data_IF_555972544261
#
_entry.id   IF_555972544261
#
_cell.length_a   1.000
_cell.length_b   1.000
_cell.length_c   1.000
_cell.angle_alpha   90.00
_cell.angle_beta   90.00
_cell.angle_gamma   90.00
#
_symmetry.space_group_name_H-M   'P 1'
#
loop_
_entity.id
_entity.type
_entity.pdbx_description
1 polymer ?
#
# COMPACT_ATOMS: atom_id res chain seq x y z
N UNK A 1 82.46 -11.93 -20.61
CA UNK A 1 83.10 -11.88 -19.57
C UNK A 1 81.93 -12.58 -18.44
N UNK A 2 82.18 -13.34 -17.71
CA UNK A 2 81.46 -14.13 -16.79
C UNK A 2 80.17 -13.79 -16.13
N UNK A 3 79.26 -14.66 -15.93
CA UNK A 3 78.57 -14.61 -14.31
C UNK A 3 78.64 -15.23 -13.17
N UNK A 4 78.74 -14.87 -12.21
CA UNK A 4 77.48 -14.82 -11.19
C UNK A 4 77.39 -14.35 -10.16
N UNK A 5 76.32 -14.43 -9.07
CA UNK A 5 76.29 -15.26 -8.03
C UNK A 5 75.09 -15.29 -6.95
N UNK A 6 74.44 -16.23 -6.52
CA UNK A 6 73.12 -15.47 -5.49
C UNK A 6 74.14 -15.58 -4.12
N UNK A 7 73.52 -15.18 -3.04
CA UNK A 7 73.85 -15.17 -1.75
C UNK A 7 72.73 -15.33 -0.46
N UNK A 8 72.53 -16.41 -0.66
CA UNK A 8 71.13 -16.51 1.09
C UNK A 8 72.27 -16.13 2.07
N UNK A 9 71.10 -15.42 2.75
CA UNK A 9 71.93 -15.85 4.83
C UNK A 9 70.91 -15.86 5.30
N UNK A 10 70.60 -16.81 6.92
CA UNK A 10 69.65 -17.54 7.30
C UNK A 10 70.37 -17.05 8.35
N UNK A 11 69.70 -16.32 9.66
CA UNK A 11 69.88 -16.68 11.06
C UNK A 11 68.78 -16.38 11.83
N UNK A 12 67.68 -16.64 12.87
CA UNK A 12 68.22 -17.70 13.29
C UNK A 12 66.88 -18.04 14.45
N UNK A 13 66.75 -19.02 14.93
CA UNK A 13 65.51 -19.49 15.32
C UNK A 13 66.01 -19.30 17.33
N UNK A 14 65.13 -18.34 17.36
CA UNK A 14 65.20 -18.52 19.25
C UNK A 14 63.90 -18.37 20.04
N UNK A 15 63.60 -19.18 20.40
CA UNK A 15 62.07 -19.60 21.21
C UNK A 15 62.04 -19.20 22.58
N UNK A 16 60.89 -18.61 23.29
CA UNK A 16 60.83 -18.07 24.64
C UNK A 16 59.75 -17.08 24.25
N UNK A 17 58.81 -17.50 24.90
CA UNK A 17 58.17 -18.18 26.42
C UNK A 17 56.60 -17.22 26.58
N UNK A 18 55.64 -17.88 26.43
CA UNK A 18 54.32 -17.53 27.10
C UNK A 18 54.16 -16.56 27.43
N UNK A 19 53.16 -15.23 27.91
CA UNK A 19 52.47 -14.79 29.03
C UNK A 19 51.05 -14.66 27.99
N UNK A 20 49.47 -14.81 28.48
CA UNK A 20 48.51 -14.37 27.94
C UNK A 20 47.84 -13.08 27.74
N UNK A 21 46.76 -13.06 27.59
CA UNK A 21 46.15 -12.26 27.07
C UNK A 21 45.74 -10.92 26.39
N UNK A 22 45.24 -10.53 25.16
CA UNK A 22 43.70 -10.66 25.19
C UNK A 22 43.11 -10.53 24.04
N UNK A 23 42.51 -11.33 23.24
CA UNK A 23 41.32 -10.58 22.29
C UNK A 23 40.99 -11.88 22.18
N UNK A 24 39.16 -12.19 21.76
CA UNK A 24 38.66 -13.26 21.78
C UNK A 24 38.23 -13.69 19.76
N UNK A 25 38.54 -14.67 19.25
CA UNK A 25 38.09 -15.03 18.34
C UNK A 25 36.56 -15.09 18.57
N UNK A 26 35.54 -14.40 17.18
CA UNK A 26 34.72 -14.89 16.76
C UNK A 26 33.85 -14.85 16.01
N UNK A 27 34.63 -15.52 14.83
CA UNK A 27 33.37 -15.69 13.41
C UNK A 27 33.31 -17.04 13.58
N UNK A 28 32.13 -17.73 12.47
CA UNK A 28 31.35 -18.90 12.67
C UNK A 28 31.30 -19.63 13.84
N UNK A 29 30.08 -19.36 14.27
CA UNK A 29 28.96 -20.53 14.08
C UNK A 29 27.14 -19.80 13.81
N UNK A 30 27.40 -20.44 12.24
CA UNK A 30 25.68 -20.42 11.49
C UNK A 30 25.05 -21.11 12.13
N UNK A 31 24.21 -20.84 13.63
CA UNK A 31 23.16 -21.65 14.02
C UNK A 31 21.86 -21.50 12.99
N UNK A 32 22.10 -22.86 12.66
CA UNK A 32 20.96 -22.85 11.67
C UNK A 32 18.90 -23.02 12.38
N UNK A 33 18.39 -22.22 12.54
CA UNK A 33 17.64 -21.92 13.33
C UNK A 33 16.00 -22.74 12.10
N UNK A 34 15.47 -23.30 12.85
CA UNK A 34 14.50 -24.32 12.19
C UNK A 34 13.97 -23.65 11.38
N UNK A 35 13.84 -24.09 9.81
CA UNK A 35 13.48 -23.83 8.81
C UNK A 35 11.75 -24.05 9.06
N UNK A 36 11.58 -22.16 8.36
CA UNK A 36 9.94 -22.19 8.24
C UNK A 36 9.28 -23.52 7.53
N UNK A 37 9.47 -24.98 7.31
CA UNK A 37 8.37 -25.88 7.37
C UNK A 37 7.20 -26.48 8.16
N UNK A 38 6.36 -25.12 9.50
CA UNK A 38 5.55 -25.64 9.83
C UNK A 38 5.00 -24.74 10.47
N UNK A 39 3.96 -23.83 9.64
CA UNK A 39 3.11 -22.76 9.33
C UNK A 39 2.08 -23.50 8.08
N UNK A 40 2.03 -24.50 7.67
CA UNK A 40 1.03 -24.61 6.92
C UNK A 40 -0.56 -24.19 7.73
N UNK A 41 -1.34 -23.64 6.99
CA UNK A 41 -2.68 -23.05 7.46
C UNK A 41 -3.35 -23.41 8.72
N UNK A 42 -3.02 -22.42 9.24
CA UNK A 42 -3.85 -21.56 10.08
C UNK A 42 -4.67 -20.07 8.65
N UNK A 43 -6.19 -20.42 8.48
CA UNK A 43 -6.67 -20.08 7.97
C UNK A 43 -6.23 -18.27 8.27
N UNK A 44 -5.63 -17.19 7.52
CA UNK A 44 -5.69 -15.96 8.13
C UNK A 44 -7.58 -15.28 8.47
N UNK A 45 -7.15 -15.07 9.82
CA UNK A 45 -8.51 -14.13 10.14
C UNK A 45 -8.74 -12.99 9.20
N UNK A 46 -9.65 -12.41 8.33
CA UNK A 46 -9.39 -10.90 7.59
C UNK A 46 -10.12 -10.41 8.52
N UNK A 47 -9.93 -9.16 8.73
CA UNK A 47 -10.91 -8.34 9.36
C UNK A 47 -11.69 -7.49 8.35
N UNK A 48 -13.68 -7.64 8.77
CA UNK A 48 -13.94 -6.84 8.38
C UNK A 48 -14.39 -5.33 8.30
N UNK A 49 -13.40 -4.44 8.90
CA UNK A 49 -13.28 -3.57 9.04
C UNK A 49 -12.15 -2.90 8.56
N UNK A 50 -11.89 -1.41 8.04
CA UNK A 50 -10.54 -0.68 7.80
C UNK A 50 -9.85 -0.67 8.79
N UNK A 51 -8.53 -0.40 8.82
CA UNK A 51 -7.48 -0.14 9.74
C UNK A 51 -6.93 1.15 9.25
N UNK A 52 -5.78 1.43 9.84
CA UNK A 52 -4.72 2.97 9.12
C UNK A 52 -5.85 3.75 9.24
N UNK A 53 -5.51 4.99 8.31
CA UNK A 53 -6.48 6.12 8.38
C UNK A 53 -7.56 6.14 8.06
N UNK A 54 -7.84 5.07 7.42
CA UNK A 54 -9.51 4.80 6.83
C UNK A 54 -10.73 4.88 7.95
N UNK A 55 -9.63 4.17 9.40
CA UNK A 55 -10.91 3.79 10.29
C UNK A 55 -10.73 4.98 11.58
N UNK A 56 -10.08 6.48 11.17
CA UNK A 56 -10.05 7.68 12.17
C UNK A 56 -11.63 7.58 11.97
N UNK A 57 -12.08 7.94 13.17
CA UNK A 57 -13.13 8.42 13.80
C UNK A 57 -13.37 10.11 13.47
N UNK A 58 -13.95 10.47 12.71
CA UNK A 58 -14.26 12.24 12.98
C UNK A 58 -15.92 12.64 13.24
N UNK A 59 -16.17 14.20 13.57
CA UNK A 59 -17.13 13.94 14.07
C UNK A 59 -18.46 13.99 12.99
N UNK A 60 -17.97 13.68 11.54
CA UNK A 60 -18.82 13.60 10.11
C UNK A 60 -18.64 12.55 9.96
N UNK A 61 -17.70 11.28 10.27
CA UNK A 61 -17.87 9.81 10.13
C UNK A 61 -17.09 8.73 10.62
N UNK A 62 -18.00 7.89 11.17
CA UNK A 62 -17.35 6.90 12.21
C UNK A 62 -16.06 5.75 11.46
N UNK A 63 -15.39 6.13 11.04
CA UNK A 63 -13.93 5.24 10.38
C UNK A 63 -14.81 5.11 9.11
N UNK A 64 -14.01 3.95 8.38
CA UNK A 64 -14.69 3.35 7.28
C UNK A 64 -15.58 2.16 7.01
N UNK A 65 -17.23 2.25 6.92
CA UNK A 65 -17.82 1.07 6.95
C UNK A 65 -18.64 1.22 5.78
N UNK A 66 -18.27 1.42 4.66
CA UNK A 66 -19.04 1.37 3.30
C UNK A 66 -20.45 1.17 3.25
N UNK A 67 -20.87 0.02 2.86
CA UNK A 67 -22.51 0.00 2.74
C UNK A 67 -22.73 -0.96 3.74
N UNK A 68 -22.50 -0.99 5.02
CA UNK A 68 -23.34 -1.31 6.06
C UNK A 68 -24.48 -0.93 6.36
N UNK A 69 -25.40 -2.06 6.56
CA UNK A 69 -26.94 -1.52 7.22
C UNK A 69 -27.31 -1.26 5.70
N UNK A 70 -26.55 -1.99 4.66
CA UNK A 70 -27.23 -1.05 3.41
C UNK A 70 -27.85 -2.67 2.68
N UNK A 71 -28.38 -2.27 1.76
CA UNK A 71 -28.72 -3.61 0.51
C UNK A 71 -27.92 -4.41 -0.14
N UNK A 72 -27.65 -6.03 0.29
CA UNK A 72 -26.79 -6.55 -0.41
C UNK A 72 -27.15 -7.15 -1.90
N UNK A 73 -26.51 -6.83 -2.84
CA UNK A 73 -26.64 -6.86 -4.43
C UNK A 73 -25.77 -8.00 -4.86
N UNK A 74 -25.88 -8.64 -6.01
CA UNK A 74 -24.77 -9.55 -6.82
C UNK A 74 -25.14 -9.08 -8.25
N UNK A 75 -23.89 -8.49 -8.40
CA UNK A 75 -23.96 -7.91 -10.57
C UNK A 75 -22.96 -8.30 -11.04
N UNK A 76 -23.44 -8.63 -12.12
CA UNK A 76 -22.60 -9.64 -13.17
C UNK A 76 -22.42 -8.26 -14.41
N UNK A 77 -22.99 -7.60 -14.58
CA UNK A 77 -22.91 -6.38 -16.07
C UNK A 77 -22.81 -5.11 -15.22
N UNK A 78 -22.10 -4.33 -16.40
CA UNK A 78 -21.65 -3.37 -16.42
C UNK A 78 -22.77 -1.87 -15.80
N UNK A 79 -24.21 -2.14 -16.47
CA UNK A 79 -25.29 -1.63 -16.18
C UNK A 79 -25.73 -1.90 -14.67
N UNK A 80 -25.51 -3.05 -14.05
CA UNK A 80 -26.28 -3.48 -12.86
C UNK A 80 -25.19 -2.95 -12.52
N UNK A 81 -23.90 -2.64 -12.28
CA UNK A 81 -23.03 -2.03 -11.50
C UNK A 81 -23.18 -0.72 -11.54
N UNK A 82 -23.39 -0.24 -12.82
CA UNK A 82 -23.32 1.49 -12.24
C UNK A 82 -24.99 1.93 -11.86
N UNK A 83 -25.76 1.22 -11.93
CA UNK A 83 -27.28 1.55 -11.31
C UNK A 83 -26.76 1.11 -9.66
N UNK A 84 -26.49 0.18 -9.78
CA UNK A 84 -26.14 0.59 -7.86
C UNK A 84 -25.46 1.01 -6.89
N UNK A 85 -23.98 1.20 -8.02
CA UNK A 85 -22.73 1.85 -7.47
C UNK A 85 -23.03 3.91 -6.86
N UNK A 86 -23.87 3.93 -7.92
CA UNK A 86 -24.76 4.94 -8.10
C UNK A 86 -25.84 5.84 -7.10
N UNK A 87 -26.33 4.48 -6.61
CA UNK A 87 -27.34 4.31 -5.67
C UNK A 87 -27.11 5.32 -4.46
N UNK A 88 -27.71 6.51 -4.01
CA UNK A 88 -28.43 7.49 -2.82
C UNK A 88 -28.26 5.95 -1.51
N UNK A 89 -28.45 5.27 -1.71
CA UNK A 89 -28.60 4.27 -0.52
C UNK A 89 -27.16 3.80 -0.30
N UNK A 90 -27.09 3.14 1.14
CA UNK A 90 -26.28 2.57 1.55
C UNK A 90 -26.25 0.96 0.74
N UNK A 91 -24.91 0.62 -0.15
CA UNK A 91 -25.15 -1.06 -0.50
C UNK A 91 -23.74 -1.42 -0.29
N UNK A 92 -23.93 -3.10 -0.51
CA UNK A 92 -22.84 -3.76 0.14
C UNK A 92 -23.06 -4.85 -2.00
N UNK A 93 -22.27 -4.49 -2.81
CA UNK A 93 -22.37 -4.77 -4.04
C UNK A 93 -20.91 -6.17 -4.02
N UNK A 94 -21.69 -7.28 -4.06
CA UNK A 94 -21.14 -8.26 -4.79
C UNK A 94 -21.10 -8.34 -6.35
N UNK A 95 -19.84 -7.83 -6.76
CA UNK A 95 -19.16 -8.64 -8.01
C UNK A 95 -18.61 -9.71 -8.92
N UNK A 96 -19.15 -10.22 -9.14
CA UNK A 96 -19.22 -11.83 -9.93
C UNK A 96 -18.56 -11.77 -11.32
N UNK A 97 -17.99 -12.40 -10.99
CA UNK A 97 -16.63 -12.55 -12.57
C UNK A 97 -15.98 -11.14 -13.03
N UNK A 98 -15.69 -11.50 -14.45
CA UNK A 98 -15.37 -10.16 -14.88
C UNK A 98 -16.66 -8.80 -15.87
N UNK A 99 -16.58 -8.18 -15.41
CA UNK A 99 -17.54 -7.12 -15.80
C UNK A 99 -16.47 -5.99 -16.69
N UNK A 100 -16.50 -6.03 -17.89
CA UNK A 100 -16.39 -5.30 -19.53
C UNK A 100 -16.96 -4.21 -19.61
N UNK A 101 -16.35 -2.93 -19.96
CA UNK A 101 -16.23 -1.94 -21.07
C UNK A 101 -15.89 -1.90 -21.99
N UNK A 102 -17.15 -2.52 -23.36
CA UNK A 102 -16.48 -2.14 -24.61
C UNK A 102 -17.18 -1.32 -25.68
N UNK A 103 -16.33 -0.93 -26.29
CA UNK A 103 -15.27 -0.78 -27.23
C UNK A 103 -13.84 -0.46 -26.17
N UNK A 104 -13.90 -0.03 -25.23
CA UNK A 104 -12.86 0.55 -24.34
C UNK A 104 -13.89 1.95 -23.52
N UNK A 105 -13.20 1.74 -22.22
CA UNK A 105 -12.57 2.90 -21.83
C UNK A 105 -14.38 3.75 -21.10
N UNK A 106 -14.40 3.43 -19.63
CA UNK A 106 -15.19 4.11 -18.58
C UNK A 106 -15.52 4.51 -17.46
N UNK A 107 -15.54 5.48 -17.13
CA UNK A 107 -15.81 6.51 -15.68
C UNK A 107 -16.88 5.46 -14.92
N UNK A 108 -16.78 4.49 -13.90
CA UNK A 108 -17.94 4.26 -13.07
C UNK A 108 -18.14 5.19 -11.78
N UNK A 109 -18.91 5.81 -11.86
CA UNK A 109 -19.43 6.42 -10.56
C UNK A 109 -19.74 6.10 -9.24
N UNK A 110 -18.72 6.01 -8.68
CA UNK A 110 -19.46 5.58 -7.07
C UNK A 110 -19.69 6.15 -6.01
N UNK A 111 -20.86 6.54 -5.50
CA UNK A 111 -21.76 7.32 -4.60
C UNK A 111 -21.12 7.30 -3.07
N UNK A 112 -21.37 7.92 -2.21
CA UNK A 112 -21.05 7.47 -0.74
C UNK A 112 -21.49 6.15 -0.25
N UNK A 113 -21.40 5.71 0.67
CA UNK A 113 -21.95 4.23 1.48
C UNK A 113 -21.55 3.33 0.71
N UNK A 114 -20.73 2.70 -0.03
CA UNK A 114 -20.45 2.03 -0.88
C UNK A 114 -19.30 0.90 -0.26
N UNK A 115 -19.59 -0.52 -0.15
CA UNK A 115 -18.81 -1.36 -0.24
C UNK A 115 -19.07 -2.31 -2.03
N UNK A 116 -17.95 -2.30 -2.53
CA UNK A 116 -17.58 -3.19 -3.56
C UNK A 116 -16.65 -4.20 -3.48
N UNK A 117 -17.38 -5.72 -3.14
CA UNK A 117 -16.47 -6.45 -2.95
C UNK A 117 -16.85 -7.61 -4.40
N UNK A 118 -15.33 -7.68 -4.60
CA UNK A 118 -15.39 -8.75 -5.70
C UNK A 118 -15.46 -10.21 -4.97
N UNK A 119 -16.13 -10.98 -5.69
CA UNK A 119 -16.45 -12.70 -5.27
C UNK A 119 -15.78 -13.45 -5.77
N UNK A 120 -15.57 -14.44 -5.34
CA UNK A 120 -13.97 -15.15 -5.71
C UNK A 120 -12.49 -14.64 -5.67
N UNK A 121 -11.75 -14.81 -6.59
CA UNK A 121 -10.34 -14.47 -7.22
C UNK A 121 -10.59 -13.44 -8.53
N UNK A 122 -11.78 -13.85 -9.18
CA UNK A 122 -11.83 -13.72 -10.43
C UNK A 122 -12.52 -13.01 -10.61
N UNK A 123 -13.07 -12.10 -10.15
CA UNK A 123 -13.61 -10.77 -10.16
C UNK A 123 -13.08 -9.63 -10.58
N UNK A 124 -13.40 -8.56 -11.37
CA UNK A 124 -12.74 -7.92 -12.30
C UNK A 124 -13.91 -7.03 -12.88
N UNK A 125 -12.90 -5.88 -12.91
CA UNK A 125 -13.02 -4.22 -13.24
C UNK A 125 -12.15 -4.48 -14.89
N UNK A 126 -12.44 -4.56 -16.14
CA UNK A 126 -11.95 -4.40 -17.53
C UNK A 126 -12.42 -3.13 -18.18
N UNK A 127 -11.26 -2.31 -18.48
CA UNK A 127 -11.31 -1.15 -19.09
C UNK A 127 -12.42 0.19 -18.12
N UNK A 128 -12.27 0.03 -17.18
CA UNK A 128 -13.05 0.53 -16.26
C UNK A 128 -12.44 1.15 -14.96
N UNK A 129 -12.63 2.55 -15.10
CA UNK A 129 -12.18 3.02 -13.49
C UNK A 129 -13.16 3.25 -12.64
N UNK A 130 -12.60 3.16 -11.43
CA UNK A 130 -13.68 3.54 -10.45
C UNK A 130 -13.79 5.53 -10.10
N UNK A 131 -14.67 6.18 -10.31
CA UNK A 131 -14.47 7.23 -10.10
C UNK A 131 -15.45 8.07 -8.64
N UNK A 132 -14.54 7.98 -7.70
CA UNK A 132 -14.73 8.45 -6.44
C UNK A 132 -14.58 10.16 -6.10
N UNK A 133 -15.85 10.84 -6.78
CA UNK A 133 -15.88 12.67 -6.74
C UNK A 133 -16.87 13.22 -5.61
N UNK A 134 -16.48 13.19 -4.24
CA UNK A 134 -16.99 14.48 -3.39
C UNK A 134 -17.99 13.38 -2.77
N UNK A 135 -17.39 12.19 -2.62
CA UNK A 135 -17.89 11.02 -1.71
C UNK A 135 -16.86 10.62 -0.49
N UNK A 136 -17.86 9.99 0.52
CA UNK A 136 -17.34 9.78 1.92
C UNK A 136 -17.59 8.20 2.25
N UNK A 137 -17.21 7.42 2.68
CA UNK A 137 -17.37 6.34 3.47
C UNK A 137 -17.35 4.95 2.31
N UNK A 138 -16.47 4.82 1.80
CA UNK A 138 -16.38 3.46 0.64
C UNK A 138 -15.37 2.63 0.18
N UNK A 139 -15.76 1.26 0.84
CA UNK A 139 -14.68 0.05 0.46
C UNK A 139 -14.99 -0.59 -0.96
N UNK A 140 -13.80 -0.52 -1.52
CA UNK A 140 -13.27 -1.49 -2.43
C UNK A 140 -12.80 -2.59 -2.25
N UNK A 141 -12.97 -3.69 -2.01
CA UNK A 141 -11.88 -4.97 -2.17
C UNK A 141 -12.23 -6.51 -2.42
N UNK A 142 -11.06 -6.97 -2.61
CA UNK A 142 -10.86 -8.31 -3.35
C UNK A 142 -11.58 -8.57 -4.67
N UNK A 143 -10.67 -7.18 -5.68
CA UNK A 143 -11.05 -7.07 -7.03
C UNK A 143 -10.09 -6.62 -8.16
N UNK A 144 -9.82 -7.47 -9.16
CA UNK A 144 -9.06 -6.73 -9.67
C UNK A 144 -9.64 -5.75 -11.09
N UNK A 145 -8.62 -4.19 -11.19
CA UNK A 145 -9.21 -3.28 -12.24
C UNK A 145 -7.94 -3.36 -13.18
N UNK A 146 -8.31 -3.94 -14.25
CA UNK A 146 -7.26 -3.55 -15.43
C UNK A 146 -7.88 -3.47 -16.57
N UNK A 147 -6.33 -3.25 -17.68
CA UNK A 147 -6.77 -3.19 -18.85
C UNK A 147 -7.22 -1.67 -19.68
N UNK A 148 -7.12 -0.80 -19.00
CA UNK A 148 -7.29 0.35 -20.14
C UNK A 148 -6.00 0.99 -20.64
N UNK A 149 -4.91 0.59 -20.26
CA UNK A 149 -3.83 0.64 -20.91
C UNK A 149 -3.85 0.40 -22.79
N UNK A 150 -3.74 1.80 -23.85
CA UNK A 150 -3.35 1.29 -25.15
C UNK A 150 -2.40 1.92 -25.44
N UNK A 151 -1.57 0.92 -26.04
CA UNK A 151 -0.12 0.86 -26.76
C UNK A 151 0.39 2.38 -27.46
N UNK A 152 -0.80 2.67 -28.19
CA UNK A 152 -0.66 3.59 -29.25
C UNK A 152 -0.47 5.27 -28.74
N UNK A 153 -1.14 5.55 -27.43
CA UNK A 153 -0.64 6.20 -26.48
C UNK A 153 0.10 6.23 -24.78
N UNK A 154 1.40 5.33 -25.18
CA UNK A 154 2.18 5.22 -23.94
C UNK A 154 2.89 6.02 -23.27
N UNK A 155 2.32 7.50 -23.43
CA UNK A 155 2.33 8.69 -22.85
C UNK A 155 1.23 8.90 -21.70
N UNK A 156 0.21 8.30 -21.91
CA UNK A 156 -1.01 8.36 -21.23
C UNK A 156 -1.32 9.95 -21.01
N UNK A 157 -1.33 10.76 -21.83
CA UNK A 157 -1.72 11.84 -21.67
C UNK A 157 -2.62 12.40 -22.81
N UNK A 158 -3.53 11.78 -23.64
CA UNK A 158 -4.49 11.64 -24.26
C UNK A 158 -5.85 11.66 -23.21
N UNK A 159 -5.82 10.64 -22.69
CA UNK A 159 -6.92 9.71 -22.08
C UNK A 159 -6.37 10.41 -20.31
N UNK A 160 -7.36 10.32 -19.57
CA UNK A 160 -7.41 10.44 -18.32
C UNK A 160 -8.30 9.14 -17.41
N UNK A 161 -7.77 7.76 -17.71
CA UNK A 161 -8.82 6.74 -17.00
C UNK A 161 -7.44 5.89 -15.76
N UNK A 162 -8.35 6.37 -14.74
CA UNK A 162 -6.80 5.08 -13.89
C UNK A 162 -8.05 4.69 -13.72
N UNK A 163 -7.15 3.53 -12.38
CA UNK A 163 -8.04 2.46 -11.23
C UNK A 163 -9.08 3.12 -10.43
N UNK A 164 -8.81 4.21 -9.81
CA UNK A 164 -9.12 4.89 -8.78
C UNK A 164 -8.46 6.63 -9.38
N UNK A 165 -9.81 7.32 -9.56
CA UNK A 165 -10.07 8.67 -9.33
C UNK A 165 -10.50 9.00 -8.31
N UNK A 166 -10.10 9.62 -6.89
CA UNK A 166 -10.27 9.78 -5.84
C UNK A 166 -10.27 11.42 -5.80
N UNK A 167 -11.27 12.26 -5.49
CA UNK A 167 -11.24 13.85 -5.72
C UNK A 167 -12.34 14.51 -4.58
N UNK A 168 -11.72 15.23 -3.95
CA UNK A 168 -12.64 15.82 -2.96
C UNK A 168 -13.62 14.34 -1.95
N UNK A 169 -12.37 13.45 -1.70
CA UNK A 169 -13.48 12.50 -0.94
C UNK A 169 -12.74 12.21 0.02
N UNK A 170 -13.94 11.66 0.88
CA UNK A 170 -12.76 10.51 2.59
C UNK A 170 -13.14 9.70 3.07
N UNK A 171 -12.98 9.05 3.95
CA UNK A 171 -12.67 7.62 4.79
C UNK A 171 -12.84 6.79 3.59
N UNK A 172 -11.96 6.20 2.77
CA UNK A 172 -11.93 5.38 1.76
C UNK A 172 -10.85 3.99 2.31
N UNK A 173 -11.51 2.58 2.14
CA UNK A 173 -10.53 1.46 1.95
C UNK A 173 -10.62 0.67 0.71
N UNK A 174 -8.97 0.60 0.74
CA UNK A 174 -8.79 -0.57 -0.85
C UNK A 174 -8.14 -1.53 -0.21
N UNK A 175 -8.79 -2.47 -0.02
CA UNK A 175 -8.04 -3.75 0.13
C UNK A 175 -7.93 -5.43 -0.50
N UNK A 176 -7.00 -5.81 -0.52
CA UNK A 176 -6.86 -7.14 -1.23
C UNK A 176 -7.29 -6.87 -2.78
N UNK A 177 -6.53 -5.41 -3.19
CA UNK A 177 -6.91 -5.41 -4.83
C UNK A 177 -5.80 -5.24 -6.14
N UNK A 178 -6.22 -5.91 -6.86
CA UNK A 178 -4.99 -5.97 -8.07
C UNK A 178 -5.18 -5.08 -9.08
N UNK A 179 -4.62 -4.32 -9.25
CA UNK A 179 -4.27 -2.91 -10.33
C UNK A 179 -3.52 -2.80 -10.62
N UNK A 180 -3.51 -3.00 -12.46
CA UNK A 180 -2.46 -3.39 -13.61
C UNK A 180 -3.17 -2.99 -14.66
N UNK A 181 -2.40 -2.02 -15.41
CA UNK A 181 -2.42 -2.09 -16.79
C UNK A 181 -3.77 -0.62 -17.40
N UNK A 182 -3.20 0.15 -16.67
CA UNK A 182 -4.25 1.15 -16.40
C UNK A 182 -3.99 2.10 -17.93
N UNK A 183 -4.47 3.64 -18.11
CA UNK A 183 -4.10 4.31 -18.84
C UNK A 183 -2.95 5.92 -17.85
N UNK A 184 -3.84 6.03 -17.37
CA UNK A 184 -2.90 7.44 -16.71
C UNK A 184 -2.66 6.76 -15.07
N UNK A 185 -3.05 6.43 -13.79
CA UNK A 185 -3.06 6.35 -13.07
C UNK A 185 -3.19 4.67 -12.55
N UNK A 186 -2.66 4.52 -11.43
CA UNK A 186 -3.78 3.13 -10.75
C UNK A 186 -4.09 3.67 -9.55
N UNK A 187 -3.90 4.84 -8.87
CA UNK A 187 -4.59 5.43 -7.79
C UNK A 187 -4.56 6.32 -8.08
N UNK A 188 -5.02 7.91 -8.03
CA UNK A 188 -5.06 9.24 -8.03
C UNK A 188 -5.99 9.65 -6.94
N UNK A 189 -5.35 9.98 -5.80
CA UNK A 189 -5.95 10.74 -4.49
C UNK A 189 -5.61 11.79 -3.85
N UNK A 190 -6.61 13.03 -4.69
CA UNK A 190 -6.21 14.19 -5.07
C UNK A 190 -7.17 15.57 -4.38
N UNK A 191 -6.71 16.64 -4.24
CA UNK A 191 -7.80 17.67 -4.22
C UNK A 191 -7.99 17.83 -2.47
N UNK A 192 -8.95 18.14 -1.77
CA UNK A 192 -9.43 17.56 -0.38
C UNK A 192 -9.85 16.51 0.20
N UNK A 193 -9.28 15.38 -0.65
CA UNK A 193 -9.47 14.30 -0.24
C UNK A 193 -8.62 13.88 0.88
N UNK A 194 -8.76 12.68 1.62
CA UNK A 194 -8.32 12.41 3.08
C UNK A 194 -9.10 11.09 3.46
N UNK A 195 -8.43 10.59 4.17
CA UNK A 195 -8.33 9.57 5.46
C UNK A 195 -8.46 8.24 4.41
N UNK A 196 -7.43 7.98 3.70
CA UNK A 196 -7.24 7.07 2.74
C UNK A 196 -6.50 5.84 3.45
N UNK A 197 -6.90 4.65 3.17
CA UNK A 197 -6.08 3.03 3.58
C UNK A 197 -5.91 2.07 2.23
N UNK A 198 -5.07 2.19 2.10
CA UNK A 198 -4.47 1.11 0.74
C UNK A 198 -3.78 -0.32 1.26
N UNK A 199 -4.51 -1.42 1.73
CA UNK A 199 -3.82 -2.38 2.23
C UNK A 199 -4.07 -3.99 1.08
N UNK A 200 -3.01 -4.84 1.58
CA UNK A 200 -3.14 -6.33 1.20
C UNK A 200 -3.24 -6.18 -0.31
N UNK A 201 -2.73 -5.00 -1.29
CA UNK A 201 -3.05 -4.91 -2.81
C UNK A 201 -1.92 -5.02 -3.31
N UNK A 202 -2.24 -5.28 -4.88
CA UNK A 202 -0.85 -5.34 -5.95
C UNK A 202 -1.59 -4.27 -6.66
N UNK A 203 -0.34 -3.57 -6.97
CA UNK A 203 -0.17 -2.14 -7.96
C UNK A 203 1.07 -2.70 -9.05
N UNK A 204 0.67 -2.70 -10.05
CA UNK A 204 1.66 -3.18 -10.86
C UNK A 204 1.74 -3.61 -12.60
N UNK A 205 2.85 -3.02 -13.42
CA UNK A 205 2.55 -3.25 -14.60
C UNK A 205 2.10 -2.17 -15.27
N UNK A 206 2.78 -0.89 -14.87
CA UNK A 206 2.12 0.56 -14.66
C UNK A 206 3.31 1.84 -14.62
N UNK A 207 3.16 2.63 -15.29
CA UNK A 207 3.96 3.75 -15.43
C UNK A 207 3.99 4.57 -14.02
N UNK A 208 2.24 5.20 -13.93
CA UNK A 208 2.38 6.00 -12.81
C UNK A 208 1.20 5.22 -11.72
N UNK A 209 2.22 4.69 -10.55
CA UNK A 209 1.34 3.70 -9.86
C UNK A 209 0.35 4.52 -8.70
N UNK A 210 0.75 5.46 -7.98
CA UNK A 210 0.60 6.03 -7.02
C UNK A 210 0.51 7.59 -6.60
N UNK A 211 -0.68 8.24 -7.53
CA UNK A 211 -0.71 9.85 -7.01
C UNK A 211 -1.11 10.49 -6.13
N UNK A 212 -0.61 10.97 -4.89
CA UNK A 212 -1.59 11.86 -4.25
C UNK A 212 -0.89 13.20 -3.87
N UNK A 213 -1.79 14.49 -4.15
CA UNK A 213 -1.58 16.00 -4.28
C UNK A 213 -2.56 16.53 -4.69
N UNK A 214 -2.58 17.47 -5.27
CA UNK A 214 -2.87 18.82 -5.87
C UNK A 214 -4.28 19.57 -4.72
N UNK A 215 -3.54 19.61 -3.55
CA UNK A 215 -4.04 20.34 -2.88
C UNK A 215 -2.58 21.18 -2.16
N UNK A 216 -3.20 22.67 -2.24
CA UNK A 216 -1.83 23.30 -1.61
C UNK A 216 -1.67 23.76 0.07
N UNK A 217 -3.11 22.87 0.60
CA UNK A 217 -2.91 22.73 2.22
C UNK A 217 -2.39 21.53 2.56
N UNK A 218 -1.59 21.75 3.71
CA UNK A 218 -0.94 19.82 4.28
C UNK A 218 -1.92 19.34 5.36
N UNK A 219 -3.18 19.87 5.33
CA UNK A 219 -4.13 19.62 6.58
C UNK A 219 -5.18 18.16 6.01
N UNK A 220 -4.99 17.53 4.63
CA UNK A 220 -5.89 16.92 4.15
C UNK A 220 -4.53 16.05 3.42
N UNK A 221 -5.31 14.91 2.81
CA UNK A 221 -4.58 13.96 1.61
C UNK A 221 -3.67 12.90 3.25
N UNK A 222 -4.62 12.52 4.32
CA UNK A 222 -3.62 11.29 4.90
C UNK A 222 -4.23 10.32 4.68
N UNK A 223 -3.10 9.52 4.41
CA UNK A 223 -3.43 7.76 3.77
C UNK A 223 -1.97 6.93 4.29
N UNK A 224 -2.90 6.20 4.49
CA UNK A 224 -2.04 4.85 5.16
C UNK A 224 -1.80 3.32 4.11
N UNK A 225 -0.84 3.39 3.72
CA UNK A 225 -0.12 2.42 2.45
C UNK A 225 0.44 0.93 3.38
N UNK A 226 -0.32 -0.16 3.43
CA UNK A 226 0.44 -1.44 4.11
C UNK A 226 0.13 -2.37 3.28
N UNK A 227 1.42 -3.39 3.80
CA UNK A 227 1.12 -4.87 3.01
C UNK A 227 1.01 -4.37 1.91
N UNK A 228 1.40 -3.63 0.72
CA UNK A 228 0.84 -3.33 -0.84
C UNK A 228 2.44 -3.88 -1.59
N UNK A 229 1.90 -4.69 -2.32
CA UNK A 229 2.85 -4.98 -3.02
C UNK A 229 3.26 -4.60 -4.60
N UNK A 230 4.05 -3.22 -4.99
CA UNK A 230 3.97 -2.48 -5.34
C UNK A 230 5.47 -2.91 -6.79
N UNK A 231 4.74 -3.30 -8.07
CA UNK A 231 5.91 -3.79 -8.73
C UNK A 231 6.20 -3.90 -10.32
N UNK A 232 7.04 -3.89 -10.63
CA UNK A 232 7.27 -3.12 -12.43
C UNK A 232 6.22 -1.89 -13.02
N UNK A 233 6.80 -1.26 -11.85
CA UNK A 233 6.48 0.43 -11.97
C UNK A 233 7.42 1.44 -12.52
N UNK A 234 6.54 2.26 -13.29
CA UNK A 234 7.81 3.54 -13.43
C UNK A 234 7.76 4.07 -12.52
N UNK A 235 7.03 5.23 -11.58
CA UNK A 235 7.15 6.00 -10.73
C UNK A 235 5.86 6.31 -10.14
N UNK A 236 5.69 7.22 -9.21
CA UNK A 236 4.57 7.54 -8.43
C UNK A 236 4.37 6.24 -7.38
N UNK A 237 5.20 5.82 -6.30
CA UNK A 237 4.95 4.71 -5.60
C UNK A 237 5.39 4.21 -4.35
N UNK A 238 4.27 5.32 -3.47
CA UNK A 238 3.79 6.46 -4.25
C UNK A 238 4.32 7.64 -4.39
N UNK A 239 3.92 9.14 -4.99
CA UNK A 239 4.53 10.36 -5.10
C UNK A 239 3.31 11.32 -4.02
N UNK A 240 3.76 11.48 -3.41
CA UNK A 240 2.94 12.61 -2.26
C UNK A 240 2.96 13.73 -1.96
N UNK A 241 2.35 14.95 -2.31
CA UNK A 241 2.98 16.03 -2.61
C UNK A 241 1.53 17.14 -1.44
N UNK A 242 2.23 17.46 -0.28
CA UNK A 242 1.30 18.14 0.80
C UNK A 242 0.26 16.76 1.41
N UNK A 243 0.43 16.83 2.55
CA UNK A 243 -0.08 15.98 3.98
C UNK A 243 0.69 14.81 4.30
N UNK A 244 0.04 13.94 4.61
CA UNK A 244 0.90 12.49 5.55
C UNK A 244 0.50 11.43 4.95
N UNK A 245 1.87 10.90 5.01
CA UNK A 245 1.47 9.27 4.69
C UNK A 245 2.52 8.42 5.61
N UNK A 246 1.83 7.47 5.99
CA UNK A 246 2.29 6.24 6.94
C UNK A 246 2.48 4.85 5.71
N UNK A 247 3.46 4.66 5.40
CA UNK A 247 3.88 3.21 4.58
C UNK A 247 4.18 2.61 5.27
N UNK A 248 3.73 1.26 5.41
CA UNK A 248 4.15 0.41 6.41
C UNK A 248 4.44 -1.47 5.98
N UNK A 249 5.59 -2.11 6.03
CA UNK A 249 5.23 -3.33 5.71
C UNK A 249 5.23 -3.28 4.21
N UNK A 250 5.16 -2.60 3.33
CA UNK A 250 5.05 -2.44 1.81
C UNK A 250 6.30 -3.64 1.04
N UNK A 251 6.59 -3.84 -0.04
CA UNK A 251 7.27 -3.98 -1.38
C UNK A 251 7.30 -3.62 -2.41
N UNK A 252 8.36 -2.93 -2.77
CA UNK A 252 8.29 -2.46 -3.80
C UNK A 252 9.56 -2.78 -4.69
N UNK A 253 9.47 -3.42 -5.94
CA UNK A 253 10.26 -4.07 -6.68
C UNK A 253 9.86 -3.90 -8.18
N UNK A 254 10.98 -4.06 -8.53
CA UNK A 254 11.27 -3.23 -10.08
C UNK A 254 11.49 -2.11 -10.09
N UNK A 255 11.70 -1.45 -9.76
CA UNK A 255 10.79 0.02 -10.01
C UNK A 255 11.68 1.21 -10.91
N UNK A 256 11.34 1.14 -11.86
CA UNK A 256 12.54 1.70 -13.30
C UNK A 256 12.83 3.42 -12.83
N UNK A 257 12.19 3.85 -12.13
CA UNK A 257 12.24 6.04 -12.08
C UNK A 257 12.80 6.13 -10.52
N UNK A 258 11.37 6.03 -9.58
CA UNK A 258 11.65 6.34 -8.39
C UNK A 258 10.51 5.87 -7.68
N UNK A 259 10.80 4.94 -5.99
CA UNK A 259 10.24 4.83 -5.35
C UNK A 259 9.00 5.46 -4.50
N UNK A 260 9.29 5.70 -2.97
CA UNK A 260 8.60 6.75 -2.34
C UNK A 260 9.13 8.30 -2.18
N UNK A 261 7.94 9.37 -3.30
CA UNK A 261 8.60 10.70 -3.57
C UNK A 261 8.05 11.35 -2.49
N UNK A 262 8.24 11.79 -1.35
CA UNK A 262 7.77 13.36 -0.92
C UNK A 262 7.90 14.51 -1.07
N UNK A 263 6.81 15.20 -1.50
CA UNK A 263 6.56 16.92 -1.72
C UNK A 263 6.32 17.65 -1.43
N UNK A 264 6.79 19.41 -1.49
CA UNK A 264 6.29 20.35 -0.80
C UNK A 264 6.57 19.81 0.57
N UNK A 265 5.32 19.99 1.57
CA UNK A 265 5.29 19.95 3.05
C UNK A 265 4.80 18.29 3.50
N UNK A 266 5.21 17.59 2.50
CA UNK A 266 5.00 16.15 2.95
C UNK A 266 5.38 15.89 4.21
N UNK A 267 4.25 15.18 4.95
CA UNK A 267 4.73 14.42 5.91
C UNK A 267 4.73 12.80 6.36
N UNK A 268 6.12 12.17 5.99
CA UNK A 268 5.86 10.99 5.58
C UNK A 268 6.51 9.70 6.65
N UNK A 269 6.38 8.40 6.89
CA UNK A 269 6.77 7.65 7.87
C UNK A 269 6.98 6.50 7.16
N UNK A 270 8.28 5.94 6.90
CA UNK A 270 8.33 4.38 6.29
C UNK A 270 8.79 3.65 7.02
N UNK A 271 8.38 2.36 7.09
CA UNK A 271 8.33 1.24 8.29
C UNK A 271 8.84 -0.22 7.38
N UNK A 272 9.70 -0.50 8.06
CA UNK A 272 9.37 -2.55 7.99
C UNK A 272 9.06 -2.53 6.49
N UNK A 273 9.46 -1.72 5.51
CA UNK A 273 8.99 -2.53 4.56
C UNK A 273 10.73 -2.39 3.01
N UNK A 274 10.41 -3.48 2.05
CA UNK A 274 11.44 -4.07 1.29
C UNK A 274 11.24 -3.31 -0.21
N UNK A 275 12.92 -2.75 0.14
CA UNK A 275 12.29 -2.08 -1.34
C UNK A 275 13.76 -3.18 -2.46
N UNK A 276 13.44 -3.46 -3.45
CA UNK A 276 14.12 -5.09 -4.15
C UNK A 276 14.16 -4.13 -5.59
N UNK A 277 15.53 -4.00 -6.45
CA UNK A 277 15.89 -3.29 -7.52
C UNK A 277 14.66 -2.27 -7.63
N UNK A 278 15.06 -1.17 -6.83
CA UNK A 278 14.28 -0.08 -6.90
C UNK A 278 15.40 1.26 -7.17
N UNK A 279 15.07 1.78 -8.14
CA UNK A 279 15.94 3.46 -8.47
C UNK A 279 15.26 4.36 -7.42
N UNK A 280 16.10 5.39 -6.78
CA UNK A 280 15.63 6.02 -5.92
C UNK A 280 14.33 5.65 -4.90
N UNK A 281 15.02 4.39 -3.61
CA UNK A 281 13.51 4.40 -3.64
C UNK A 281 12.98 5.02 -2.42
N UNK A 282 14.07 6.07 -1.59
CA UNK A 282 13.28 7.18 -1.00
C UNK A 282 13.77 8.55 -1.18
N UNK A 283 12.63 9.10 -1.88
CA UNK A 283 12.60 11.02 -2.26
C UNK A 283 12.09 11.53 -0.91
N UNK A 284 13.15 12.77 -0.54
CA UNK A 284 12.40 13.52 0.08
C UNK A 284 12.99 15.00 0.01
N UNK A 285 11.80 15.71 -0.77
CA UNK A 285 12.14 16.81 -1.11
C UNK A 285 12.76 17.76 0.07
N UNK A 286 12.61 19.09 -0.14
CA UNK A 286 13.37 20.12 0.37
C UNK A 286 12.60 20.54 1.64
N UNK A 287 11.34 21.15 1.29
CA UNK A 287 9.99 20.77 2.78
C UNK A 287 9.82 19.87 2.95
N UNK A 288 9.81 19.04 2.90
CA UNK A 288 9.27 17.68 3.25
C UNK A 288 10.08 17.30 4.43
N UNK A 289 9.15 16.32 5.29
CA UNK A 289 9.36 15.77 6.50
C UNK A 289 9.48 13.88 6.09
N UNK A 290 10.44 13.21 6.04
CA UNK A 290 11.01 12.05 5.86
C UNK A 290 11.42 11.35 7.41
N UNK A 291 11.08 10.02 7.66
CA UNK A 291 11.02 9.13 8.67
C UNK A 291 10.84 7.78 8.30
N UNK A 292 12.24 7.21 8.47
CA UNK A 292 12.48 5.58 7.62
C UNK A 292 13.04 5.04 8.82
N UNK A 293 12.33 3.59 9.59
CA UNK A 293 13.20 3.02 10.00
C UNK A 293 12.92 1.24 9.54
N UNK A 294 13.93 0.09 10.19
CA UNK A 294 13.41 -1.05 9.95
C UNK A 294 13.70 -1.51 8.36
N UNK A 295 13.49 -0.81 7.29
CA UNK A 295 13.64 -1.10 5.95
C UNK A 295 14.67 -1.74 5.61
N UNK A 296 14.52 -2.86 5.12
CA UNK A 296 15.34 -3.31 4.11
C UNK A 296 15.91 -2.97 2.39
N UNK A 297 16.69 -2.48 1.58
CA UNK A 297 17.01 -2.20 0.84
C UNK A 297 17.92 -3.53 -0.01
N UNK A 298 17.61 -3.30 -1.49
CA UNK A 298 18.13 -4.77 -1.93
C UNK A 298 18.39 -4.27 -3.33
N UNK A 299 19.47 -4.51 -4.14
CA UNK A 299 19.76 -3.46 -5.25
C UNK A 299 19.13 -2.65 -5.92
N UNK A 300 19.41 -1.86 -4.86
CA UNK A 300 18.70 0.03 -4.93
C UNK A 300 19.63 0.62 -5.34
N UNK A 301 19.30 1.79 -6.14
CA UNK A 301 20.30 2.22 -7.06
C UNK A 301 19.89 4.32 -6.29
N UNK A 302 21.07 4.85 -6.11
CA UNK A 302 20.24 5.93 -5.62
C UNK A 302 21.49 7.09 -6.93
N UNK A 303 20.47 7.82 -7.27
CA UNK A 303 21.13 9.38 -7.86
C UNK A 303 21.52 10.71 -7.16
N UNK A 304 22.90 10.85 -7.37
CA UNK A 304 23.28 12.01 -7.02
C UNK A 304 22.67 13.57 -6.52
N UNK A 305 22.13 14.19 -5.66
CA UNK A 305 20.73 14.65 -5.34
C UNK A 305 19.75 14.02 -5.15
N UNK A 306 19.66 12.85 -5.02
CA UNK A 306 18.50 12.39 -4.87
C UNK A 306 18.74 11.32 -3.84
N UNK A 307 20.02 11.43 -3.01
CA UNK A 307 20.13 10.47 -1.70
C UNK A 307 18.73 11.41 -0.55
N UNK A 308 18.37 9.87 0.25
CA UNK A 308 16.91 9.92 1.27
C UNK A 308 17.81 10.78 2.25
N UNK A 309 17.27 12.36 2.13
CA UNK A 309 17.95 13.05 3.80
C UNK A 309 16.65 12.97 4.53
N UNK A 310 16.51 11.85 5.56
CA UNK A 310 15.98 11.51 6.61
C UNK A 310 15.76 12.79 7.18
N UNK A 311 14.77 13.63 7.44
CA UNK A 311 14.40 14.79 7.76
C UNK A 311 13.25 15.05 8.65
N UNK A 312 13.50 16.07 9.45
CA UNK A 312 12.13 16.37 10.57
C UNK A 312 11.55 15.08 11.50
N UNK A 313 10.71 15.34 12.05
CA UNK A 313 9.82 14.31 12.73
C UNK A 313 9.06 13.33 12.10
N UNK A 314 8.33 14.31 11.15
CA UNK A 314 6.90 13.88 10.54
C UNK A 314 6.09 13.67 11.23
N UNK A 315 5.59 12.80 11.91
CA UNK A 315 4.53 12.75 13.04
C UNK A 315 4.72 11.32 13.33
N UNK A 316 3.66 11.05 14.63
CA UNK A 316 3.70 9.73 14.80
C UNK A 316 2.04 8.80 14.40
N UNK A 317 2.72 7.54 14.06
CA UNK A 317 1.18 6.91 13.23
C UNK A 317 -0.08 6.65 14.57
N UNK A 318 0.43 6.32 15.43
CA UNK A 318 0.10 5.41 16.52
C UNK A 318 -0.68 7.20 17.24
N UNK A 319 -1.22 8.34 16.91
CA UNK A 319 -1.41 9.55 17.00
C UNK A 319 -2.99 9.29 16.72
N UNK A 320 -3.19 8.59 15.88
CA UNK A 320 -4.50 8.14 14.61
C UNK A 320 -4.60 6.80 14.76
N UNK A 321 -4.40 6.07 14.80
CA UNK A 321 -4.80 4.34 14.95
C UNK A 321 -3.65 3.78 15.68
N UNK A 322 -4.46 2.70 15.90
CA UNK A 322 -3.53 1.41 16.51
C UNK A 322 -2.99 0.76 15.36
N UNK A 323 -1.57 -0.40 14.85
CA UNK A 323 -1.19 -0.98 14.42
C UNK A 323 0.02 -1.90 14.63
N UNK A 324 0.48 -2.94 14.10
CA UNK A 324 1.48 -3.75 14.29
C UNK A 324 2.08 -3.78 12.93
N UNK A 325 3.69 -4.04 13.21
CA UNK A 325 4.63 -4.11 12.38
C UNK A 325 4.75 -5.70 12.02
N UNK A 326 4.93 -6.28 11.11
CA UNK A 326 5.43 -7.56 11.01
C UNK A 326 7.35 -7.09 10.25
N UNK A 327 7.73 -7.99 10.53
CA UNK A 327 9.56 -8.74 10.43
C UNK A 327 10.02 -8.09 8.97
N UNK A 328 10.44 -6.21 8.44
CA UNK A 328 10.52 -6.61 7.15
C UNK A 328 11.15 -8.04 6.27
N UNK A 329 11.75 -8.65 6.89
CA UNK A 329 12.73 -9.75 6.45
C UNK A 329 10.56 -10.67 5.40
N UNK A 330 10.00 -10.95 6.33
CA UNK A 330 9.12 -11.74 6.14
C UNK A 330 7.92 -10.97 5.19
N UNK A 331 8.07 -9.58 5.33
CA UNK A 331 6.99 -9.03 4.19
C UNK A 331 7.06 -9.56 2.07
N UNK A 332 7.99 -9.68 2.30
CA UNK A 332 7.83 -10.59 0.63
C UNK A 332 7.10 -11.91 -0.05
N UNK A 333 7.24 -12.65 1.56
CA UNK A 333 6.63 -13.85 1.66
C UNK A 333 5.09 -13.51 1.75
N UNK A 334 4.85 -13.03 2.99
CA UNK A 334 3.63 -12.20 3.65
C UNK A 334 2.84 -12.27 1.65
N UNK A 335 3.41 -11.18 1.21
CA UNK A 335 2.58 -10.43 0.06
C UNK A 335 2.87 -11.80 -1.13
N UNK A 336 3.13 -12.15 -1.04
CA UNK A 336 3.18 -13.24 -2.23
C UNK A 336 2.13 -14.34 -2.00
N UNK A 337 2.21 -14.60 -0.60
CA UNK A 337 0.95 -15.54 -0.14
C UNK A 337 -0.46 -14.95 -0.21
N UNK A 338 -0.50 -13.48 0.11
CA UNK A 338 -1.60 -13.06 0.80
C UNK A 338 -2.38 -11.74 0.15
N UNK A 339 -1.42 -10.76 -0.65
CA UNK A 339 -1.89 -9.76 -1.57
C UNK A 339 -2.52 -9.65 -2.70
N UNK A 340 -3.75 -9.06 -3.07
CA UNK A 340 -4.01 -9.30 -4.45
C UNK A 340 -5.31 -10.03 -4.39
N UNK A 341 -6.56 -10.62 -4.73
CA UNK A 341 -7.96 -10.77 -4.55
C UNK A 341 -7.34 -12.54 -3.96
N UNK A 342 -8.30 -12.83 -3.05
CA UNK A 342 -8.40 -14.49 -1.98
C UNK A 342 -9.73 -14.37 -2.13
N UNK A 343 -9.82 -16.13 -2.20
CA UNK A 343 -11.27 -16.97 -2.36
C UNK A 343 -11.27 -16.94 -1.12
N UNK A 344 -10.94 -16.42 0.41
CA UNK A 344 -11.38 -16.77 1.71
C UNK A 344 -11.69 -15.43 2.05
N UNK A 345 -11.64 -14.46 1.54
CA UNK A 345 -12.29 -13.33 1.38
C UNK A 345 -12.99 -13.01 0.51
N UNK A 346 -13.41 -13.16 -0.93
CA UNK A 346 -14.09 -13.25 -1.73
C UNK A 346 -15.79 -13.72 -1.51
N UNK A 347 -16.04 -14.22 -0.50
CA UNK A 347 -17.47 -15.12 0.22
C UNK A 347 -18.58 -14.16 0.48
N UNK A 348 -19.27 -15.10 0.50
CA UNK A 348 -21.07 -13.76 0.88
C UNK A 348 -21.05 -14.26 2.71
N UNK A 349 -20.29 -14.80 3.30
CA UNK A 349 -19.88 -14.66 4.60
C UNK A 349 -19.00 -13.38 4.82
N UNK A 350 -18.05 -12.78 4.03
CA UNK A 350 -17.23 -12.17 4.54
C UNK A 350 -18.12 -10.56 4.19
N UNK A 351 -19.10 -11.00 3.20
CA UNK A 351 -20.30 -9.75 2.58
C UNK A 351 -20.95 -9.55 4.17
N UNK A 352 -21.62 -10.35 4.20
CA UNK A 352 -22.27 -10.85 5.82
C UNK A 352 -21.75 -9.54 6.91
N UNK A 353 -20.60 -10.21 7.18
CA UNK A 353 -19.68 -9.19 8.17
C UNK A 353 -19.33 -7.95 7.71
N UNK A 354 -18.71 -7.55 6.79
CA UNK A 354 -18.95 -6.07 6.20
C UNK A 354 -20.00 -5.64 6.24
N UNK A 355 -21.21 -6.10 5.93
CA UNK A 355 -22.91 -5.70 6.19
C UNK A 355 -23.27 -5.38 7.34
N UNK A 356 -22.86 -5.96 8.11
CA UNK A 356 -22.90 -6.23 10.16
C UNK A 356 -22.14 -5.26 10.78
N UNK A 357 -21.09 -4.73 9.84
CA UNK A 357 -20.13 -3.60 10.77
C UNK A 357 -20.30 -2.51 11.03
N UNK A 358 -20.94 -2.11 11.96
CA UNK A 358 -21.66 -0.97 11.92
C UNK A 358 -22.77 -0.62 12.34
N UNK A 359 -23.41 -1.80 11.96
CA UNK A 359 -25.43 -1.46 12.19
C UNK A 359 -24.91 -2.12 14.39
N UNK A 360 -24.24 -2.42 14.52
CA UNK A 360 -24.03 -2.47 16.21
C UNK A 360 -23.63 -0.71 16.82
N UNK A 361 -24.95 -0.12 17.38
CA UNK A 361 -24.74 1.33 17.44
C UNK A 361 -23.78 0.93 18.60
N UNK A 362 -22.73 1.97 18.81
CA UNK A 362 -21.79 2.18 19.83
C UNK A 362 -22.97 1.63 21.31
N UNK A 363 -22.61 0.99 22.00
CA UNK A 363 -23.31 0.51 23.31
C UNK A 363 -23.04 2.03 24.74
N UNK A 364 -24.22 2.92 24.34
CA UNK A 364 -23.90 3.41 25.92
C UNK A 364 -22.66 4.92 25.77
N UNK A 365 -22.64 5.60 24.90
CA UNK A 365 -22.15 6.81 25.88
C UNK A 365 -23.20 7.41 26.72
N UNK A 366 -23.75 7.08 27.93
CA UNK A 366 -24.82 7.75 28.45
C UNK A 366 -24.15 8.74 28.59
N UNK A 367 -25.24 10.36 28.28
CA UNK A 367 -24.89 11.50 28.48
C UNK A 367 -25.60 11.28 30.04
N UNK A 368 -24.29 11.92 30.96
CA UNK A 368 -24.15 12.01 32.18
C UNK A 368 -24.83 13.46 32.14
N UNK A 369 -25.86 13.85 32.08
CA UNK A 369 -26.62 15.04 32.95
C UNK A 369 -25.85 16.04 33.32
N UNK A 370 -25.36 17.11 33.19
CA UNK A 370 -25.22 18.23 33.54
C UNK A 370 -26.34 18.64 33.95
N UNK A 371 -27.01 18.18 35.41
CA UNK A 371 -28.14 18.99 35.95
C UNK A 371 -27.82 19.49 37.50
N UNK A 372 -28.22 20.81 37.54
CA UNK A 372 -27.94 21.65 38.74
C UNK A 372 -26.57 22.03 39.25
#
# INVERSE_FOLDING_TARGET
MKKPLFLVSLIGLCLLGWSRDSQPEALSKAQTAPRAENRAAKSRVWPAHSDGFASVVTPEQAGTTGGAGGKVVTVESLADLEKYAAAPEPMVILIKGAIRKEPFGKEIKIASHKTLLGLGSDAAIVHGELSLKGVSNVIVRNLTIRDSWVAADASAKSRDFDAFQIDDSHHIWIDHCNLTRMEDGLIDFRKASDYLTVSWSILSHHNKAFGIGWNPQADKLRVAIHHTWIHDTGQRNPSLDNGTGHLYNNWLQNVSSYGNYSRGRAKVVVENSVFERVNNPLHCGPEAEMVSRGNIFQNCTVSDGEKAALRGAAFDPRNFYAYQLDDAADVPALLRAHAGPQTDIGTPEMAARMAQHGALKPAGLNSRQTGT
#
